data_IF_764014408266
#
_entry.id   IF_764014408266
#
_cell.length_a   1.000
_cell.length_b   1.000
_cell.length_c   1.000
_cell.angle_alpha   90.00
_cell.angle_beta   90.00
_cell.angle_gamma   90.00
#
_symmetry.space_group_name_H-M   'P 1'
#
loop_
_entity.id
_entity.type
_entity.pdbx_description
1 polymer ?
#
# COMPACT_ATOMS: atom_id res chain seq x y z
N UNK A 1 -0.10 -18.31 24.27
CA UNK A 1 -0.67 -17.02 24.72
C UNK A 1 -1.72 -16.37 23.60
N UNK A 2 -2.43 -16.37 24.35
CA UNK A 2 -3.78 -15.82 23.80
C UNK A 2 -3.77 -14.57 23.85
N UNK A 3 -4.01 -13.70 22.41
CA UNK A 3 -4.11 -12.62 22.68
C UNK A 3 -5.96 -11.51 22.22
N UNK A 4 -5.31 -11.11 22.86
CA UNK A 4 -7.67 -9.95 23.03
C UNK A 4 -7.68 -9.91 21.70
N UNK A 5 -8.45 -10.62 20.88
CA UNK A 5 -8.70 -9.68 19.53
C UNK A 5 -9.50 -8.73 19.39
N UNK A 6 -10.37 -8.37 20.58
CA UNK A 6 -11.16 -7.59 20.72
C UNK A 6 -10.66 -5.78 20.27
N UNK A 7 -11.27 -4.83 19.77
CA UNK A 7 -11.08 -3.67 19.41
C UNK A 7 -11.46 -2.77 20.71
N UNK A 8 -10.26 -1.66 21.11
CA UNK A 8 -11.06 -1.10 22.37
C UNK A 8 -12.51 -0.58 22.46
N UNK A 9 -13.52 -0.65 23.34
CA UNK A 9 -14.77 -0.02 23.49
C UNK A 9 -15.11 1.41 23.06
N UNK A 10 -13.95 2.44 22.83
CA UNK A 10 -14.38 3.22 22.61
C UNK A 10 -14.65 3.89 21.22
N UNK A 11 -15.21 2.71 20.06
CA UNK A 11 -15.63 3.17 19.13
C UNK A 11 -14.82 3.41 18.12
N UNK A 12 -13.93 4.28 17.95
CA UNK A 12 -13.17 4.56 16.92
C UNK A 12 -12.09 3.45 16.50
N UNK A 13 -11.70 2.48 16.91
CA UNK A 13 -11.40 1.54 15.92
C UNK A 13 -12.25 -0.14 15.68
N UNK A 14 -12.69 -0.46 14.89
CA UNK A 14 -13.41 -1.95 14.43
C UNK A 14 -12.62 -2.94 14.06
N UNK A 15 -12.34 -4.04 14.39
CA UNK A 15 -11.89 -5.16 13.96
C UNK A 15 -13.17 -5.63 12.79
N UNK A 16 -12.10 -6.56 11.71
CA UNK A 16 -13.34 -6.38 10.71
C UNK A 16 -12.82 -7.69 10.22
N UNK A 17 -13.06 -9.48 10.40
CA UNK A 17 -12.63 -10.38 9.81
C UNK A 17 -12.58 -10.76 8.15
N UNK A 18 -11.87 -11.02 7.20
CA UNK A 18 -12.07 -11.60 6.80
C UNK A 18 -11.07 -11.27 5.56
N UNK A 19 -11.18 -12.03 4.11
CA UNK A 19 -10.12 -12.26 3.13
C UNK A 19 -10.03 -10.77 2.33
N UNK A 20 -8.76 -10.17 2.34
CA UNK A 20 -8.76 -8.91 1.65
C UNK A 20 -8.42 -9.50 0.06
N UNK A 21 -8.09 -10.85 -0.73
CA UNK A 21 -8.05 -10.87 -2.02
C UNK A 21 -9.76 -10.82 -2.27
N UNK A 22 -10.32 -11.27 -1.06
CA UNK A 22 -11.87 -11.20 -1.75
C UNK A 22 -12.66 -10.18 -1.40
N UNK A 23 -12.67 -9.12 -0.39
CA UNK A 23 -13.15 -8.29 -0.33
C UNK A 23 -11.83 -7.32 0.96
N UNK A 24 -12.29 -5.86 0.63
CA UNK A 24 -11.88 -5.10 1.44
C UNK A 24 -12.81 -3.51 1.73
N UNK A 25 -13.46 -3.62 2.99
CA UNK A 25 -14.28 -2.82 3.77
C UNK A 25 -14.37 -1.38 3.02
N UNK A 26 -14.94 -0.80 2.60
CA UNK A 26 -15.05 0.54 2.21
C UNK A 26 -14.24 1.37 3.16
N UNK A 27 -13.57 2.76 2.94
CA UNK A 27 -13.31 3.49 3.48
C UNK A 27 -12.57 4.50 3.23
N UNK A 28 -12.31 6.18 3.75
CA UNK A 28 -11.94 7.03 3.15
C UNK A 28 -10.27 6.75 2.55
N UNK A 29 -9.67 5.68 3.07
CA UNK A 29 -8.31 5.50 2.75
C UNK A 29 -7.99 3.52 3.15
N UNK A 30 -7.14 3.63 2.28
CA UNK A 30 -7.03 2.27 2.60
C UNK A 30 -5.24 1.79 2.48
N UNK A 31 -4.84 1.00 3.45
CA UNK A 31 -3.56 0.41 3.58
C UNK A 31 -2.70 -0.27 3.23
N UNK A 32 -2.31 -0.92 2.40
CA UNK A 32 -2.89 -2.13 1.71
C UNK A 32 -1.90 -2.75 0.38
N UNK A 33 -1.07 -3.71 -0.32
CA UNK A 33 -0.72 -4.04 -1.21
C UNK A 33 -1.74 -4.66 -2.49
N UNK A 34 -2.70 -4.73 -1.94
CA UNK A 34 -3.82 -5.42 -2.71
C UNK A 34 -4.34 -4.02 -3.63
N UNK A 35 -3.49 -3.66 -4.74
CA UNK A 35 -4.27 -2.21 -5.03
C UNK A 35 -5.33 -2.70 -6.03
N UNK A 36 -5.93 -3.55 -6.63
CA UNK A 36 -7.03 -3.68 -7.22
C UNK A 36 -8.18 -3.35 -6.31
N UNK A 37 -8.51 -4.19 -4.91
CA UNK A 37 -9.20 -4.10 -4.22
C UNK A 37 -9.06 -2.96 -3.25
N UNK A 38 -8.08 -2.18 -3.13
CA UNK A 38 -7.82 -0.72 -2.13
C UNK A 38 -8.65 -0.37 -3.73
N UNK A 39 -8.66 0.08 -4.71
CA UNK A 39 -9.28 1.06 -5.56
C UNK A 39 -10.73 0.40 -5.38
N UNK A 40 -10.98 -0.40 -5.84
CA UNK A 40 -12.80 -0.82 -5.26
C UNK A 40 -13.20 0.01 -4.20
N UNK A 41 -12.28 -0.39 -3.02
CA UNK A 41 -12.67 0.11 -2.00
C UNK A 41 -13.01 1.10 -1.77
N UNK A 42 -12.33 2.11 -2.61
CA UNK A 42 -12.22 4.29 -2.17
C UNK A 42 -12.91 4.31 -3.65
N UNK A 43 -13.46 3.71 -4.86
CA UNK A 43 -14.40 3.95 -5.64
C UNK A 43 -15.71 3.68 -5.36
N UNK A 44 -15.92 2.90 -4.91
CA UNK A 44 -17.63 2.98 -3.94
C UNK A 44 -17.76 4.08 -3.41
N UNK A 45 -17.12 4.89 -2.86
CA UNK A 45 -17.25 6.53 -2.21
C UNK A 45 -17.67 7.14 -3.26
N UNK A 46 -18.83 8.34 -3.24
CA UNK A 46 -19.22 9.71 -3.89
C UNK A 46 -18.00 10.59 -3.87
N UNK A 47 -17.16 10.60 -3.15
CA UNK A 47 -16.11 11.46 -2.18
C UNK A 47 -14.65 11.46 -3.01
N UNK A 48 -14.81 10.02 -3.38
CA UNK A 48 -13.16 9.53 -3.59
C UNK A 48 -12.92 8.88 -2.71
N UNK A 49 -11.33 8.72 -3.01
CA UNK A 49 -10.34 8.29 -1.37
C UNK A 49 -9.11 7.99 -1.65
N UNK A 50 -8.50 7.26 -1.19
CA UNK A 50 -7.10 7.94 -1.04
C UNK A 50 -6.53 5.97 -0.90
N UNK A 51 -5.46 5.39 -1.22
CA UNK A 51 -4.73 4.60 -1.29
C UNK A 51 -3.54 4.60 -1.34
N UNK A 52 -3.07 4.28 0.01
CA UNK A 52 -1.56 4.18 0.85
C UNK A 52 -1.09 3.09 0.84
N UNK A 53 0.32 3.36 -0.28
CA UNK A 53 1.05 1.64 0.12
C UNK A 53 2.52 1.86 1.23
N UNK A 54 2.78 1.13 1.88
CA UNK A 54 4.24 1.53 2.72
C UNK A 54 4.86 -0.02 2.47
N UNK A 55 6.21 0.43 1.51
CA UNK A 55 6.76 -0.85 1.08
C UNK A 55 8.33 0.17 1.03
N UNK A 56 9.35 -0.98 0.80
CA UNK A 56 10.80 -0.99 0.88
C UNK A 56 10.68 -0.86 -1.12
N UNK A 57 11.29 0.49 -1.11
CA UNK A 57 11.64 1.10 -2.81
C UNK A 57 13.65 0.51 -2.57
N UNK A 58 13.66 -0.33 -3.62
CA UNK A 58 15.32 -0.49 -4.45
C UNK A 58 15.46 0.29 -4.83
N UNK A 59 16.54 1.12 -5.27
CA UNK A 59 17.07 2.13 -6.35
C UNK A 59 18.24 1.50 -6.75
N UNK A 60 18.42 1.31 -7.85
CA UNK A 60 19.25 0.65 -8.75
C UNK A 60 20.35 2.15 -8.56
N UNK A 61 21.81 1.99 -7.73
CA UNK A 61 22.85 2.44 -7.81
C UNK A 61 23.36 3.20 -6.91
N UNK A 62 22.23 4.07 -5.93
CA UNK A 62 22.38 4.76 -5.19
C UNK A 62 22.72 4.30 -3.69
N UNK A 63 23.61 3.85 -3.31
CA UNK A 63 23.74 3.16 -1.84
C UNK A 63 24.44 4.29 -0.98
N UNK A 64 23.24 5.48 -0.47
CA UNK A 64 23.89 6.25 0.44
C UNK A 64 23.02 5.88 1.69
N UNK A 65 21.87 5.19 1.92
CA UNK A 65 21.22 5.23 3.31
C UNK A 65 20.43 3.88 3.44
N UNK A 66 20.63 2.97 3.05
CA UNK A 66 20.70 1.54 3.19
C UNK A 66 21.67 0.89 3.55
N UNK A 67 22.50 0.22 4.72
CA UNK A 67 23.27 -1.26 5.04
C UNK A 67 23.10 -2.25 4.12
N UNK A 68 24.11 -2.71 3.74
CA UNK A 68 24.26 -3.78 2.51
C UNK A 68 23.51 -4.71 3.33
N UNK A 69 23.31 -5.02 5.26
CA UNK A 69 23.08 -5.41 5.64
C UNK A 69 21.46 -5.51 5.63
N UNK A 70 20.80 -4.64 5.21
CA UNK A 70 19.20 -4.12 5.44
C UNK A 70 18.75 -4.82 3.99
N UNK A 71 19.68 -4.57 3.33
CA UNK A 71 19.37 -4.89 1.68
C UNK A 71 19.49 -6.43 1.36
N UNK A 72 20.23 -7.21 2.13
CA UNK A 72 20.98 -8.91 2.40
C UNK A 72 19.43 -9.73 3.31
N UNK A 73 18.66 -8.61 4.23
CA UNK A 73 17.66 -9.14 4.50
C UNK A 73 16.16 -9.00 4.19
N UNK A 74 16.26 -8.15 3.34
CA UNK A 74 14.95 -7.94 2.54
C UNK A 74 15.03 -8.70 1.20
N UNK A 75 15.98 -9.04 1.03
CA UNK A 75 16.27 -10.01 0.00
C UNK A 75 16.29 -10.98 0.53
N UNK A 76 16.64 -11.91 1.50
CA UNK A 76 16.39 -12.81 2.07
C UNK A 76 14.66 -13.39 2.31
N UNK A 77 14.04 -11.85 2.56
CA UNK A 77 12.53 -11.76 3.30
C UNK A 77 11.71 -12.08 2.62
N UNK A 78 11.98 -11.43 1.19
CA UNK A 78 11.17 -11.58 -0.66
C UNK A 78 11.14 -13.11 -0.78
N UNK A 79 12.54 -13.53 -0.90
CA UNK A 79 12.39 -15.14 -1.14
C UNK A 79 11.90 -15.66 -0.45
N UNK A 80 11.32 -15.80 1.07
CA UNK A 80 10.64 -16.05 2.11
C UNK A 80 9.22 -16.25 1.43
N UNK A 81 9.13 -15.29 1.17
CA UNK A 81 7.21 -14.65 0.67
C UNK A 81 7.06 -15.02 -0.87
N UNK A 82 7.56 -15.66 -1.85
CA UNK A 82 7.90 -15.46 -3.07
C UNK A 82 7.76 -14.07 -3.48
N UNK A 83 8.30 -13.25 -2.66
CA UNK A 83 7.85 -11.35 -2.79
C UNK A 83 9.06 -11.24 -4.42
N UNK A 84 8.90 -10.18 -4.09
CA UNK A 84 9.45 -9.24 -5.59
C UNK A 84 9.97 -7.89 -4.89
N UNK A 85 11.29 -7.50 -4.92
CA UNK A 85 11.48 -6.23 -4.63
C UNK A 85 11.43 -5.40 -5.79
N UNK A 86 10.82 -4.40 -5.70
CA UNK A 86 10.53 -3.39 -7.20
C UNK A 86 11.54 -2.06 -6.98
N UNK A 87 11.39 -1.50 -7.81
CA UNK A 87 12.22 0.13 -7.95
C UNK A 87 11.05 0.41 -8.50
N UNK A 88 11.74 2.43 -8.39
CA UNK A 88 10.54 2.90 -9.02
C UNK A 88 10.01 2.56 -10.61
N UNK A 89 10.31 1.94 -11.40
CA UNK A 89 9.47 1.84 -12.58
C UNK A 89 8.66 0.24 -12.17
N UNK A 90 8.81 -0.33 -11.25
CA UNK A 90 8.07 -1.83 -10.98
C UNK A 90 7.12 -1.37 -10.24
N UNK A 91 7.10 -0.36 -9.13
CA UNK A 91 5.75 0.32 -8.85
C UNK A 91 5.23 1.03 -9.56
N UNK A 92 5.26 1.99 -10.99
CA UNK A 92 4.76 2.48 -11.56
C UNK A 92 4.00 1.47 -12.79
N UNK A 93 4.88 0.34 -13.10
CA UNK A 93 3.85 -0.32 -13.88
C UNK A 93 2.76 -1.48 -13.16
N UNK A 94 2.55 -1.76 -11.70
CA UNK A 94 1.27 -2.26 -10.79
C UNK A 94 1.01 -1.44 -10.77
N UNK A 95 1.16 0.01 -10.46
CA UNK A 95 -0.13 0.47 -10.18
C UNK A 95 -0.58 0.98 -11.27
N UNK A 96 0.00 1.18 -12.35
CA UNK A 96 -1.29 1.06 -13.56
C UNK A 96 -2.28 0.76 -14.41
N UNK A 97 -1.26 -0.71 -14.20
CA UNK A 97 -1.77 -2.14 -14.41
C UNK A 97 -3.35 -2.56 -13.31
N UNK A 98 -2.92 -1.71 -11.92
CA UNK A 98 -4.18 -2.03 -10.87
C UNK A 98 -5.42 -0.90 -11.14
N UNK A 99 -5.33 0.01 -12.44
CA UNK A 99 -6.64 0.75 -12.81
C UNK A 99 -5.84 2.62 -12.41
N UNK A 100 -5.05 2.69 -12.12
CA UNK A 100 -5.06 3.66 -10.71
C UNK A 100 -4.32 4.62 -12.36
N UNK A 101 -4.70 5.99 -11.91
CA UNK A 101 -4.42 7.41 -12.74
C UNK A 101 -3.55 8.28 -12.68
N UNK A 102 -3.13 8.52 -11.32
CA UNK A 102 -2.50 9.61 -10.54
C UNK A 102 -1.53 8.67 -9.45
N UNK A 103 -0.28 9.16 -8.92
CA UNK A 103 0.39 8.79 -7.88
C UNK A 103 1.43 9.80 -7.21
N UNK A 104 1.22 9.57 -6.40
CA UNK A 104 2.84 10.20 -5.48
C UNK A 104 4.05 9.56 -5.17
N UNK A 105 4.81 9.14 -5.78
CA UNK A 105 5.78 8.34 -4.95
C UNK A 105 6.52 9.66 -3.92
N UNK A 106 6.53 9.37 -2.14
CA UNK A 106 7.85 10.50 -1.36
C UNK A 106 8.10 9.27 -0.96
N UNK A 107 9.24 9.74 -0.15
CA UNK A 107 9.80 8.58 0.50
C UNK A 107 10.17 9.10 1.93
N UNK A 108 10.27 8.55 2.98
CA UNK A 108 9.61 8.90 4.57
C UNK A 108 10.44 8.52 5.45
N UNK A 109 11.00 7.15 5.73
CA UNK A 109 12.02 6.64 6.17
C UNK A 109 13.19 5.34 5.49
N UNK A 110 13.96 5.09 5.61
CA UNK A 110 15.19 4.11 5.13
C UNK A 110 14.22 3.85 3.55
N UNK A 111 13.80 4.37 2.27
CA UNK A 111 13.16 4.10 1.35
C UNK A 111 11.80 3.74 1.12
N UNK A 112 10.73 3.50 2.51
CA UNK A 112 9.67 3.56 2.58
C UNK A 112 8.90 4.61 1.37
N UNK A 113 8.53 3.72 0.47
CA UNK A 113 7.00 4.23 -0.50
C UNK A 113 5.85 4.44 0.06
N UNK A 114 5.94 6.22 -0.25
CA UNK A 114 4.61 6.64 0.02
C UNK A 114 3.81 6.11 -1.57
N UNK A 115 2.40 5.71 -1.82
CA UNK A 115 1.87 6.07 -2.82
C UNK A 115 0.80 6.79 -2.09
N UNK A 116 0.35 7.79 -3.27
CA UNK A 116 -1.24 7.94 -2.86
C UNK A 116 -1.84 8.39 -3.93
N UNK A 117 -2.83 7.98 -4.17
CA UNK A 117 -3.72 8.51 -5.29
C UNK A 117 -4.68 8.81 -4.64
N UNK A 118 -5.39 10.40 -5.38
CA UNK A 118 -6.48 10.95 -5.17
C UNK A 118 -7.52 10.70 -6.28
N UNK A 119 -8.49 10.01 -6.15
CA UNK A 119 -9.83 10.06 -7.05
C UNK A 119 -10.43 11.58 -7.43
N UNK A 120 -9.68 12.42 -8.32
CA UNK A 120 -10.41 13.33 -9.05
C UNK A 120 -11.85 13.15 -9.29
N UNK A 121 -13.05 13.83 -8.69
CA UNK A 121 -13.97 13.49 -9.31
C UNK A 121 -14.17 14.51 -10.53
N UNK A 122 -14.32 14.32 -11.62
CA UNK A 122 -15.22 14.98 -12.81
C UNK A 122 -16.40 15.30 -12.33
N UNK A 123 -16.57 16.84 -12.39
CA UNK A 123 -17.62 17.50 -12.48
C UNK A 123 -18.54 16.69 -13.54
N UNK A 124 -19.79 16.27 -13.24
CA UNK A 124 -20.90 16.28 -14.25
C UNK A 124 -21.62 17.63 -13.81
N UNK A 125 -21.28 18.18 -15.27
CA UNK A 125 -22.26 19.09 -15.69
C UNK A 125 -23.59 19.20 -15.96
#
# INVERSE_FOLDING_TARGET
>A
MGYDNKAPANGTVQFIAGDMFKFIPKADAALLKILRRCLEAITEREAGGKVIIIDALMEAGQADNFSKETQALYDFHMMHIDGVERDKLGWEKIILQAGFHDYKISLVVNKILVLDEQLQQDLVE
#
